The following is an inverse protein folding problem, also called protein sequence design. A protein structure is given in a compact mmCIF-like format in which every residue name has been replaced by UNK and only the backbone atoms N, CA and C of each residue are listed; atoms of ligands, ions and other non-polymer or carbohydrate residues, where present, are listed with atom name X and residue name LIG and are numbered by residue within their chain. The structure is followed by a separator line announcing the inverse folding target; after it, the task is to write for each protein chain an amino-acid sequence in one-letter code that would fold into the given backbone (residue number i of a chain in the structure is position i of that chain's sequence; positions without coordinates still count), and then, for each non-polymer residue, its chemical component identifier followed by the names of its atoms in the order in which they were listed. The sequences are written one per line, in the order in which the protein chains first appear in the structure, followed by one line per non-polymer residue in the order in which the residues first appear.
data_IF_399002687797
#
_entry.id   IF_399002687797
#
_cell.length_a   1.000
_cell.length_b   1.000
_cell.length_c   1.000
_cell.angle_alpha   90.00
_cell.angle_beta   90.00
_cell.angle_gamma   90.00
#
_symmetry.space_group_name_H-M   'P 1'
#
loop_
_entity.id
_entity.type
_entity.pdbx_description
1 polymer ?
#
# COMPACT_ATOMS: atom_id res chain seq x y z
N UNK A 1 21.34 -6.24 -10.96
CA UNK A 1 20.11 -6.53 -10.15
C UNK A 1 19.19 -5.48 -10.32
N UNK A 2 17.98 -5.78 -11.56
CA UNK A 2 17.53 -4.17 -11.23
C UNK A 2 16.94 -4.51 -9.78
N UNK A 3 16.71 -3.14 -9.55
CA UNK A 3 15.80 -2.73 -8.16
C UNK A 3 14.39 -3.05 -8.05
N UNK A 4 13.95 -3.18 -6.54
CA UNK A 4 12.08 -3.61 -7.10
C UNK A 4 11.51 -2.63 -7.75
N UNK A 5 11.69 -1.57 -7.32
CA UNK A 5 11.19 -0.24 -7.94
C UNK A 5 10.84 -0.77 -9.42
N UNK A 6 12.27 -1.29 -10.58
CA UNK A 6 12.40 -1.20 -12.19
C UNK A 6 11.28 -2.32 -12.47
N UNK A 7 11.09 -3.26 -12.18
CA UNK A 7 10.42 -3.91 -12.11
C UNK A 7 8.46 -3.67 -12.49
N UNK A 8 8.67 -3.29 -11.52
CA UNK A 8 6.72 -2.97 -11.19
C UNK A 8 6.21 -1.54 -11.17
N UNK A 9 6.80 -0.11 -12.13
CA UNK A 9 6.73 0.80 -12.57
C UNK A 9 5.84 1.86 -11.64
N UNK A 10 6.55 1.73 -10.37
CA UNK A 10 6.04 2.40 -9.15
C UNK A 10 6.88 4.19 -9.17
N UNK A 11 6.19 4.98 -8.58
CA UNK A 11 5.10 5.11 -8.18
C UNK A 11 4.28 5.14 -9.56
N UNK A 12 2.91 5.23 -9.29
CA UNK A 12 1.54 4.70 -10.42
C UNK A 12 1.42 6.11 -10.32
N UNK A 13 1.44 6.55 -12.13
CA UNK A 13 1.09 8.22 -12.13
C UNK A 13 -0.34 8.16 -12.61
N UNK A 14 -1.11 7.03 -12.99
CA UNK A 14 -2.74 7.40 -12.97
C UNK A 14 -3.72 5.95 -13.15
N UNK A 15 -5.07 6.38 -13.35
CA UNK A 15 -6.10 5.30 -12.48
C UNK A 15 -5.60 4.40 -13.11
N UNK A 16 -5.54 4.33 -14.55
CA UNK A 16 -5.00 2.98 -15.36
C UNK A 16 -4.18 2.12 -15.18
N UNK A 17 -2.99 3.00 -14.43
CA UNK A 17 -1.60 2.14 -14.35
C UNK A 17 -2.47 1.30 -12.63
N UNK A 18 -2.88 1.96 -12.05
CA UNK A 18 -3.57 1.36 -11.06
C UNK A 18 -4.69 0.25 -11.06
N UNK A 19 -5.23 0.09 -11.81
CA UNK A 19 -6.14 -1.05 -12.59
C UNK A 19 -5.61 -1.61 -13.13
N UNK A 20 -4.08 -1.17 -13.55
CA UNK A 20 -3.80 -2.55 -14.16
C UNK A 20 -2.79 -2.95 -13.38
N UNK A 21 -2.17 -2.74 -12.13
CA UNK A 21 -1.46 -3.10 -10.69
C UNK A 21 -2.35 -3.81 -9.93
N UNK A 22 -3.66 -3.05 -9.72
CA UNK A 22 -4.52 -4.35 -8.91
C UNK A 22 -5.05 -5.73 -10.21
N UNK A 23 -4.92 -5.63 -10.91
CA UNK A 23 -4.51 -7.12 -11.49
C UNK A 23 -3.69 -7.64 -11.84
N UNK A 24 -2.80 -6.97 -11.28
CA UNK A 24 -0.94 -7.76 -11.43
C UNK A 24 -1.05 -8.30 -9.71
N UNK A 25 -1.72 -7.83 -8.66
CA UNK A 25 -1.62 -8.20 -7.55
C UNK A 25 -2.13 -9.60 -7.33
N UNK A 26 -3.31 -10.30 -8.29
CA UNK A 26 -3.37 -11.93 -8.49
C UNK A 26 -2.53 -12.41 -8.30
N UNK A 27 -1.04 -12.09 -8.71
CA UNK A 27 0.10 -12.94 -8.81
C UNK A 27 0.79 -12.61 -7.19
N UNK A 28 1.03 -13.82 -6.71
CA UNK A 28 1.39 -14.13 -5.82
C UNK A 28 3.28 -13.77 -5.24
N UNK A 29 3.69 -13.70 -6.57
CA UNK A 29 5.33 -13.20 -6.53
C UNK A 29 4.75 -11.95 -6.72
N UNK A 30 4.30 -10.89 -6.95
CA UNK A 30 3.92 -9.80 -7.29
C UNK A 30 3.43 -8.78 -6.09
N UNK A 31 2.59 -9.83 -5.34
CA UNK A 31 2.53 -9.63 -3.83
C UNK A 31 3.19 -9.15 -2.85
N UNK A 32 4.00 -10.31 -3.14
CA UNK A 32 5.19 -10.44 -1.91
C UNK A 32 6.42 -9.62 -2.41
N UNK A 33 6.65 -9.44 -3.33
CA UNK A 33 7.33 -8.24 -3.66
C UNK A 33 6.90 -6.74 -3.25
N UNK A 34 5.68 -6.21 -3.37
CA UNK A 34 5.50 -5.75 -2.92
C UNK A 34 5.13 -5.16 -1.35
N UNK A 35 4.90 -6.52 -0.75
CA UNK A 35 4.63 -6.57 0.63
C UNK A 35 6.46 -6.63 1.36
N UNK A 36 7.46 -6.69 0.51
CA UNK A 36 8.81 -6.55 1.04
C UNK A 36 9.36 -5.44 0.84
N UNK A 37 9.25 -4.69 -0.58
CA UNK A 37 9.00 -3.16 -0.77
C UNK A 37 8.69 -1.78 0.52
N UNK A 38 7.36 -2.48 0.79
CA UNK A 38 6.29 -1.91 1.75
C UNK A 38 7.18 -1.97 3.14
N UNK A 39 7.94 -2.93 3.33
CA UNK A 39 8.25 -3.20 4.83
C UNK A 39 9.88 -3.10 4.92
N UNK A 40 10.32 -2.64 4.00
CA UNK A 40 11.93 -1.93 4.17
C UNK A 40 11.53 -0.75 3.87
N UNK A 41 10.52 0.49 3.82
CA UNK A 41 10.04 1.75 3.89
C UNK A 41 10.92 2.76 5.18
N UNK A 42 9.97 1.33 6.13
CA UNK A 42 10.13 2.31 7.58
C UNK A 42 9.26 3.23 7.96
N UNK A 43 9.04 3.85 8.99
CA UNK A 43 8.27 5.16 9.33
C UNK A 43 8.40 5.43 10.67
N UNK A 44 8.42 6.64 11.34
CA UNK A 44 8.37 7.24 12.71
C UNK A 44 7.06 6.78 13.41
N UNK A 45 6.27 6.35 13.53
CA UNK A 45 4.97 5.41 13.82
C UNK A 45 4.08 5.05 12.15
N UNK A 46 3.11 4.25 12.68
CA UNK A 46 2.18 3.67 11.89
C UNK A 46 1.39 4.55 10.83
N UNK A 47 1.06 5.87 11.27
CA UNK A 47 0.50 7.15 10.15
C UNK A 47 1.73 7.38 8.77
N UNK A 48 2.88 7.59 9.67
CA UNK A 48 3.87 7.99 8.79
C UNK A 48 4.30 6.69 7.97
N UNK A 49 4.34 5.62 7.96
CA UNK A 49 4.76 4.34 7.85
C UNK A 49 4.27 4.56 6.47
N UNK A 50 2.34 4.20 6.79
CA UNK A 50 1.43 4.27 5.75
C UNK A 50 1.47 5.53 4.47
N UNK A 51 2.03 6.86 5.19
CA UNK A 51 1.94 8.12 4.26
C UNK A 51 3.06 7.43 3.54
N UNK A 52 4.25 7.17 3.92
CA UNK A 52 5.42 6.83 3.23
C UNK A 52 5.46 5.58 2.49
N UNK A 53 4.53 4.39 2.63
CA UNK A 53 4.11 3.73 1.49
C UNK A 53 3.17 3.91 0.62
N UNK A 54 2.04 5.11 0.73
CA UNK A 54 1.51 5.35 -0.14
C UNK A 54 1.79 6.25 -1.21
N UNK A 55 3.30 7.31 -0.74
CA UNK A 55 3.87 8.06 -1.42
C UNK A 55 4.82 6.96 -2.45
N UNK A 56 5.28 5.99 -1.80
CA UNK A 56 6.24 5.26 -2.70
C UNK A 56 5.01 4.28 -3.99
N UNK A 57 3.90 4.23 -3.72
CA UNK A 57 3.64 3.45 -4.34
C UNK A 57 2.90 4.28 -5.75
N UNK A 58 1.87 5.35 -4.98
CA UNK A 58 1.49 6.43 -5.97
C UNK A 58 1.97 7.53 -5.89
N UNK A 59 1.35 8.33 -7.33
CA UNK A 59 1.54 9.58 -7.28
C UNK A 59 0.20 10.38 -6.58
N UNK A 60 0.70 11.66 -5.74
CA UNK A 60 -0.31 13.00 -5.19
C UNK A 60 -1.96 12.72 -6.31
N UNK A 61 -1.26 12.95 -7.84
CA UNK A 61 -2.88 12.97 -8.77
C UNK A 61 -3.48 11.65 -8.17
N UNK A 62 -3.03 10.36 -8.25
CA UNK A 62 -4.13 8.99 -8.01
C UNK A 62 -4.13 8.97 -6.92
N UNK A 63 -3.43 9.34 -5.55
CA UNK A 63 -3.73 9.10 -3.97
C UNK A 63 -5.08 10.40 -4.22
N UNK A 64 -4.96 11.25 -4.93
CA UNK A 64 -6.21 12.49 -4.88
C UNK A 64 -7.64 11.97 -5.67
N UNK A 65 -7.50 10.75 -6.46
CA UNK A 65 -8.58 10.10 -7.33
C UNK A 65 -9.21 9.10 -6.48
N UNK A 66 -8.69 8.82 -5.63
CA UNK A 66 -8.98 7.86 -4.30
C UNK A 66 -9.53 8.00 -3.07
N UNK A 67 -10.39 7.57 -2.76
CA UNK A 67 -11.08 7.74 -1.45
C UNK A 67 -11.81 6.57 -0.94
N UNK A 68 -11.59 6.07 0.85
CA UNK A 68 -11.81 5.46 1.46
C UNK A 68 -13.27 4.55 0.95
N UNK A 69 -14.41 5.62 1.00
CA UNK A 69 -15.68 4.74 0.33
C UNK A 69 -16.03 5.12 -1.22
N UNK A 70 -14.87 5.98 -2.06
CA UNK A 70 -15.63 6.43 -3.16
C UNK A 70 -16.44 7.67 -3.26
N UNK A 71 -16.33 8.16 -1.97
CA UNK A 71 -17.75 9.57 -2.24
C UNK A 71 -17.45 10.22 -2.77
N UNK A 72 -18.23 10.91 -3.34
CA UNK A 72 -17.81 12.54 -4.19
C UNK A 72 -17.49 13.55 -3.15
N UNK A 73 -16.34 14.27 -3.59
CA UNK A 73 -15.80 15.62 -3.23
C UNK A 73 -15.86 16.69 -4.39
N UNK A 74 -16.31 17.73 -3.36
CA UNK A 74 -16.27 19.07 -4.64
C UNK A 74 -16.11 19.13 -6.20
N UNK A 75 -17.12 18.01 -6.54
CA UNK A 75 -18.08 17.76 -7.82
C UNK A 75 -17.11 17.11 -8.34
N UNK A 76 -15.96 16.08 -7.88
CA UNK A 76 -15.51 14.92 -8.33
C UNK A 76 -16.03 13.69 -7.55
N UNK A 77 -16.28 12.83 -8.91
CA UNK A 77 -16.48 11.14 -8.36
C UNK A 77 -14.95 10.20 -8.13
N UNK A 78 -15.06 10.07 -6.64
CA UNK A 78 -13.57 9.45 -6.59
C UNK A 78 -14.02 7.64 -6.37
N UNK A 79 -12.80 6.53 -6.70
CA UNK A 79 -12.82 5.49 -6.35
C UNK A 79 -12.34 5.01 -4.98
N UNK A 80 -13.41 4.20 -4.90
CA UNK A 80 -13.49 3.68 -3.53
C UNK A 80 -12.20 2.56 -3.27
N UNK A 81 -11.47 2.48 -2.09
CA UNK A 81 -9.72 2.34 -1.99
C UNK A 81 -10.31 0.59 -1.17
N UNK A 82 -11.36 0.82 -0.31
CA UNK A 82 -11.30 -0.10 0.79
C UNK A 82 -11.39 -1.67 0.09
N UNK A 83 -11.32 -1.59 -0.63
CA UNK A 83 -11.72 -3.72 -1.13
C UNK A 83 -10.39 -3.77 -1.98
N UNK A 84 -9.38 -2.37 -2.50
CA UNK A 84 -7.91 -2.33 -3.01
C UNK A 84 -7.55 -3.72 -2.45
N UNK A 85 -6.53 -4.86 -3.54
CA UNK A 85 -5.30 -5.30 -3.30
C UNK A 85 -4.19 -4.84 -2.78
N UNK A 86 -3.69 -3.58 -3.20
CA UNK A 86 -2.43 -2.61 -3.09
C UNK A 86 -3.15 -1.86 -2.11
N UNK A 87 -3.73 -1.56 -1.28
CA UNK A 87 -4.63 -1.14 0.21
C UNK A 87 -4.37 -2.72 1.18
N UNK A 88 -4.64 -3.06 0.89
CA UNK A 88 -4.54 -4.16 2.09
C UNK A 88 -3.03 -4.96 1.76
N UNK A 89 -2.02 -4.89 0.79
CA UNK A 89 -1.11 -5.33 0.86
C UNK A 89 0.22 -4.16 1.26
N UNK A 90 -0.17 -3.21 1.40
CA UNK A 90 0.39 -1.98 2.10
C UNK A 90 0.76 -2.24 3.04
N UNK A 91 -0.71 -1.96 3.97
CA UNK A 91 -1.36 -2.65 5.29
C UNK A 91 -0.64 -3.61 6.05
N UNK A 92 -0.55 -4.84 5.25
CA UNK A 92 0.56 -5.83 5.58
C UNK A 92 1.90 -5.51 5.47
N UNK A 93 2.81 -5.13 4.32
CA UNK A 93 3.71 -4.57 4.36
C UNK A 93 4.60 -3.44 5.34
N UNK A 94 3.20 -2.94 5.93
CA UNK A 94 3.74 -1.79 7.13
C UNK A 94 3.54 -2.73 8.50
N UNK A 95 2.66 -3.53 8.69
CA UNK A 95 3.12 -4.44 9.90
C UNK A 95 3.87 -5.48 10.01
N UNK A 96 4.50 -5.71 8.85
CA UNK A 96 5.49 -6.41 9.26
C UNK A 96 7.05 -5.96 9.18
N UNK A 97 7.32 -4.63 9.57
CA UNK A 97 8.16 -3.61 9.59
C UNK A 97 8.27 -3.85 11.39
N UNK A 98 9.90 -4.09 11.91
CA UNK A 98 9.77 -4.49 13.03
C UNK A 98 9.67 -3.78 14.38
N UNK A 99 9.06 -2.39 13.94
CA UNK A 99 8.61 -1.28 15.11
C UNK A 99 7.31 -1.60 15.29
N UNK A 100 6.75 -2.52 14.16
CA UNK A 100 5.47 -3.16 14.26
C UNK A 100 4.87 -4.51 14.76
N UNK A 101 5.80 -5.32 14.25
CA UNK A 101 5.60 -6.83 14.42
C UNK A 101 5.86 -6.58 16.24
N UNK A 102 6.26 -6.13 16.53
CA UNK A 102 6.77 -6.61 18.16
C UNK A 102 5.46 -6.28 18.84
N UNK A 103 4.78 -5.17 18.40
CA UNK A 103 3.34 -4.96 18.85
C UNK A 103 2.32 -6.15 18.49
N UNK A 104 2.30 -6.68 17.55
CA UNK A 104 1.33 -7.14 17.10
C UNK A 104 1.69 -8.69 17.63
N UNK A 105 2.90 -9.16 17.69
CA UNK A 105 3.60 -10.71 18.51
C UNK A 105 3.06 -10.32 19.56
N UNK A 106 3.19 -9.36 20.33
CA UNK A 106 2.57 -8.92 21.96
C UNK A 106 1.58 -9.11 22.24
N UNK A 107 -0.10 -8.26 21.43
CA UNK A 107 -0.76 -8.49 21.63
C UNK A 107 -2.08 -9.91 21.32
N UNK A 108 -0.83 -10.99 20.40
CA UNK A 108 -1.54 -12.26 20.19
C UNK A 108 -1.02 -13.45 21.35
N UNK A 109 0.12 -13.03 22.10
CA UNK A 109 0.40 -13.73 23.13
C UNK A 109 -0.72 -13.14 24.45
N UNK A 110 -1.28 -12.44 24.58
CA UNK A 110 -1.85 -11.90 25.71
C UNK A 110 -3.40 -12.19 25.85
N UNK A 111 -3.67 -13.38 24.92
CA UNK A 111 -5.05 -14.03 24.67
C UNK A 111 -4.20 -15.53 25.45
N UNK A 112 -3.85 -15.66 26.86
CA UNK A 112 -3.72 -17.42 27.62
C UNK A 112 -3.75 -16.94 28.75
#
# INVERSE_FOLDING_TARGET
HPTITEVQGLPLQTTAELERYEISLGDEEIRRQLVGMISSIGGNGFKDAVERALAAVASEKVLGDVNWLGRKRKNKQKKGCHDMLLIKYILEGVRKQPDFEDVVRHNNITVY
#
